data_IF_778930577797
#
_entry.id   IF_778930577797
#
_cell.length_a   1.000
_cell.length_b   1.000
_cell.length_c   1.000
_cell.angle_alpha   90.00
_cell.angle_beta   90.00
_cell.angle_gamma   90.00
#
_symmetry.space_group_name_H-M   'P 1'
#
loop_
_entity.id
_entity.type
_entity.pdbx_description
1 polymer ?
#
# COMPACT_ATOMS: atom_id res chain seq x y z
N UNK A 1 21.39 6.15 8.37
CA UNK A 1 19.62 6.24 7.71
C UNK A 1 18.62 6.00 8.56
N UNK A 2 18.37 7.60 9.78
CA UNK A 2 17.45 7.14 10.50
C UNK A 2 16.55 6.00 10.66
N UNK A 3 16.67 5.62 11.62
CA UNK A 3 15.20 4.72 12.53
C UNK A 3 14.38 5.88 12.48
N UNK A 4 13.23 6.43 11.83
CA UNK A 4 12.10 7.25 12.43
C UNK A 4 11.13 6.28 13.73
N UNK A 5 11.32 7.00 14.92
CA UNK A 5 10.32 6.71 15.78
C UNK A 5 9.17 6.29 15.15
N UNK A 6 8.96 5.50 16.09
CA UNK A 6 7.58 4.19 16.15
C UNK A 6 6.37 5.36 16.46
N UNK A 7 6.07 6.48 16.19
CA UNK A 7 5.19 7.41 16.76
C UNK A 7 3.85 7.66 15.69
N UNK A 8 2.24 7.59 16.07
CA UNK A 8 1.84 7.89 15.56
C UNK A 8 1.48 9.44 15.76
N UNK A 9 1.95 10.29 14.10
CA UNK A 9 1.17 11.92 14.53
C UNK A 9 -0.26 11.99 14.71
N UNK A 10 -0.85 12.98 15.02
CA UNK A 10 -1.91 13.04 15.39
C UNK A 10 -2.02 14.24 14.16
N UNK A 11 -3.05 14.29 12.88
CA UNK A 11 -3.14 15.26 11.43
C UNK A 11 -4.44 15.26 12.14
N UNK A 12 -5.15 16.58 12.37
CA UNK A 12 -6.29 17.64 11.60
C UNK A 12 -6.71 17.13 10.50
N UNK A 13 -7.64 16.38 10.55
CA UNK A 13 -8.26 15.73 9.00
C UNK A 13 -9.97 16.51 9.56
N UNK A 14 -10.30 17.00 8.27
CA UNK A 14 -11.80 17.73 7.73
C UNK A 14 -12.00 16.28 6.72
N UNK A 15 -13.17 15.86 7.25
CA UNK A 15 -14.49 14.83 6.90
C UNK A 15 -15.72 15.40 6.71
N UNK A 16 -16.78 14.98 5.93
CA UNK A 16 -18.22 15.00 5.68
C UNK A 16 -18.60 15.03 7.28
N UNK A 17 -19.30 15.86 8.10
CA UNK A 17 -20.19 15.63 8.64
C UNK A 17 -21.33 14.74 9.02
N UNK A 18 -21.94 14.33 8.27
CA UNK A 18 -22.89 13.14 8.05
C UNK A 18 -22.18 11.65 8.15
N UNK A 19 -21.23 11.91 7.14
CA UNK A 19 -20.12 10.77 7.05
C UNK A 19 -19.61 9.98 8.21
N UNK A 20 -19.42 11.19 9.42
CA UNK A 20 -18.79 11.40 10.69
C UNK A 20 -19.82 10.51 11.62
N UNK A 21 -20.81 11.41 11.62
CA UNK A 21 -22.30 11.18 12.44
C UNK A 21 -22.47 9.26 12.03
N UNK A 22 -22.50 8.79 10.79
CA UNK A 22 -22.92 7.45 10.44
C UNK A 22 -21.89 6.72 10.84
N UNK A 23 -20.32 6.92 10.83
CA UNK A 23 -19.01 6.37 10.93
C UNK A 23 -19.33 6.52 13.03
N UNK A 24 -19.78 7.37 13.41
CA UNK A 24 -19.89 7.06 14.97
C UNK A 24 -20.74 6.10 15.48
N UNK A 25 -22.05 5.72 14.64
CA UNK A 25 -23.51 5.34 15.14
C UNK A 25 -22.90 3.91 14.48
N UNK A 26 -22.68 3.34 13.53
CA UNK A 26 -21.81 2.13 13.46
C UNK A 26 -20.17 1.61 14.10
N UNK A 27 -20.06 2.28 14.86
CA UNK A 27 -19.13 2.17 16.01
C UNK A 27 -17.60 2.37 14.82
N UNK A 28 -18.10 2.75 13.86
CA UNK A 28 -16.40 2.64 12.60
C UNK A 28 -15.44 3.53 13.53
N UNK A 29 -14.04 2.68 13.40
CA UNK A 29 -13.01 3.71 13.84
C UNK A 29 -12.18 3.93 12.85
N UNK A 30 -13.00 5.60 12.64
CA UNK A 30 -12.27 6.37 11.88
C UNK A 30 -10.76 6.39 11.32
N UNK A 31 -9.92 6.75 12.79
CA UNK A 31 -8.47 6.57 12.45
C UNK A 31 -8.03 5.72 11.65
N UNK A 32 -8.36 4.15 12.06
CA UNK A 32 -7.96 2.87 11.10
C UNK A 32 -8.45 3.03 9.79
N UNK A 33 -9.60 3.18 9.62
CA UNK A 33 -9.89 3.79 8.42
C UNK A 33 -9.10 4.40 7.68
N UNK A 34 -8.66 5.58 7.73
CA UNK A 34 -8.11 6.90 7.43
C UNK A 34 -6.64 6.47 6.84
N UNK A 35 -6.05 5.39 7.88
CA UNK A 35 -5.01 5.27 7.83
C UNK A 35 -4.89 4.03 6.66
N UNK A 36 -5.60 3.27 6.66
CA UNK A 36 -5.51 2.45 5.55
C UNK A 36 -6.00 2.76 4.47
N UNK A 37 -6.89 3.85 3.97
CA UNK A 37 -7.50 4.86 3.07
C UNK A 37 -5.72 5.51 2.32
N UNK A 38 -5.25 5.88 3.19
CA UNK A 38 -4.00 6.23 2.97
C UNK A 38 -2.58 5.76 2.50
N UNK A 39 -2.71 4.36 2.87
CA UNK A 39 -1.96 3.31 3.08
C UNK A 39 -2.26 2.85 1.32
N UNK A 40 -3.57 2.78 0.77
CA UNK A 40 -4.39 1.84 -0.28
C UNK A 40 -3.54 3.13 -1.25
N UNK A 41 -4.14 4.83 -0.97
CA UNK A 41 -3.52 5.80 -2.22
C UNK A 41 -2.16 5.45 -2.19
N UNK A 42 -1.10 5.49 -1.39
CA UNK A 42 0.49 5.19 -1.41
C UNK A 42 0.60 4.13 -2.65
N UNK A 43 0.02 3.16 -2.17
CA UNK A 43 -0.03 1.90 -2.72
C UNK A 43 -0.47 2.27 -4.32
N UNK A 44 -1.44 2.87 -5.01
CA UNK A 44 -1.59 3.13 -6.12
C UNK A 44 -0.91 3.80 -6.96
N UNK A 45 -0.30 5.18 -5.98
CA UNK A 45 0.02 5.83 -6.63
C UNK A 45 1.86 5.27 -6.65
N UNK A 46 2.26 4.65 -6.30
CA UNK A 46 3.60 3.75 -5.77
C UNK A 46 3.60 2.72 -7.39
N UNK A 47 2.57 2.03 -7.83
CA UNK A 47 2.23 1.08 -8.89
C UNK A 47 1.91 1.87 -9.77
N UNK A 48 1.62 3.09 -10.18
CA UNK A 48 1.46 3.91 -11.22
C UNK A 48 3.06 4.07 -11.71
N UNK A 49 3.94 4.87 -10.34
CA UNK A 49 4.78 5.14 -10.85
C UNK A 49 5.84 4.29 -11.62
N UNK A 50 5.75 2.98 -10.67
CA UNK A 50 6.54 1.87 -11.30
C UNK A 50 6.21 0.83 -12.51
N UNK A 51 5.10 1.12 -12.92
CA UNK A 51 4.18 0.55 -14.19
C UNK A 51 5.20 0.02 -14.78
N UNK A 52 5.94 1.08 -15.49
CA UNK A 52 6.87 0.76 -16.68
C UNK A 52 7.52 -0.30 -16.28
N UNK A 53 8.77 -0.25 -15.05
CA UNK A 53 9.49 -0.95 -14.70
C UNK A 53 9.06 -2.20 -14.37
N UNK A 54 7.85 -2.24 -13.96
CA UNK A 54 7.18 -3.54 -13.73
C UNK A 54 6.41 -4.45 -14.90
N UNK A 55 6.41 -3.86 -16.11
CA UNK A 55 6.15 -4.23 -17.27
C UNK A 55 7.31 -4.66 -18.28
N UNK A 56 8.36 -3.70 -18.10
CA UNK A 56 9.97 -4.32 -18.65
C UNK A 56 10.16 -5.56 -17.68
N UNK A 57 10.29 -5.77 -16.86
CA UNK A 57 10.54 -6.77 -15.78
C UNK A 57 9.86 -7.65 -16.14
N UNK A 58 8.82 -7.72 -16.34
CA UNK A 58 7.41 -9.17 -16.54
C UNK A 58 7.96 -9.06 -17.99
N UNK A 59 7.96 -8.67 -19.11
CA UNK A 59 8.65 -8.72 -20.72
C UNK A 59 9.51 -9.09 -19.93
N UNK A 60 10.72 -9.02 -19.38
CA UNK A 60 12.50 -9.80 -19.67
C UNK A 60 12.20 -11.31 -18.63
N UNK A 61 11.08 -11.54 -17.87
CA UNK A 61 11.03 -12.22 -17.84
C UNK A 61 10.20 -13.54 -18.18
N UNK A 62 9.51 -13.27 -19.36
CA UNK A 62 9.16 -13.80 -20.60
C UNK A 62 10.00 -14.22 -21.47
N UNK A 63 10.81 -13.08 -21.64
CA UNK A 63 12.00 -13.78 -22.67
C UNK A 63 13.50 -14.88 -22.13
N UNK A 64 13.32 -14.55 -20.56
CA UNK A 64 14.68 -14.97 -20.30
C UNK A 64 14.32 -16.20 -19.01
N UNK A 65 13.08 -16.47 -18.51
CA UNK A 65 12.84 -17.13 -17.68
C UNK A 65 12.65 -16.65 -16.15
N UNK A 66 12.55 -17.00 -15.51
CA UNK A 66 12.68 -16.88 -13.74
C UNK A 66 14.17 -16.60 -13.28
N UNK A 67 14.49 -15.19 -12.91
CA UNK A 67 15.95 -15.83 -12.53
C UNK A 67 15.83 -16.74 -11.23
N UNK A 68 16.88 -17.68 -11.08
CA UNK A 68 17.38 -18.49 -10.32
C UNK A 68 16.65 -19.52 -10.48
N UNK A 69 15.17 -19.70 -11.22
CA UNK A 69 14.56 -20.71 -11.18
C UNK A 69 15.40 -22.52 -10.83
N UNK A 70 16.38 -22.47 -11.22
CA UNK A 70 17.56 -23.57 -11.35
C UNK A 70 17.79 -23.70 -9.98
N UNK A 71 17.94 -23.09 -8.86
CA UNK A 71 18.23 -22.53 -7.77
C UNK A 71 17.36 -22.51 -6.70
N UNK A 72 15.75 -22.71 -6.90
CA UNK A 72 15.09 -22.98 -6.28
C UNK A 72 15.05 -24.35 -5.34
N UNK A 73 15.36 -24.39 -3.96
CA UNK A 73 15.34 -24.99 -3.11
C UNK A 73 14.12 -25.68 -2.75
N UNK A 74 12.83 -24.79 -2.77
CA UNK A 74 11.71 -25.15 -1.71
C UNK A 74 10.72 -24.74 -3.06
N UNK A 75 10.12 -26.40 -3.39
CA UNK A 75 8.74 -25.95 -3.92
C UNK A 75 7.69 -26.08 -3.25
N UNK A 76 6.82 -24.57 -3.25
CA UNK A 76 5.83 -24.16 -2.35
C UNK A 76 4.59 -24.69 -3.42
#
# INVERSE_FOLDING_TARGET
MGIQGSGKKATNLSLDQELLKDAKALGVNISAAAEDGVRHALREAWLEENREALTEWGRWIEENGLPLENHRMFNV
#
